data_IF_144635963475
#
_entry.id   IF_144635963475
#
_cell.length_a   1.000
_cell.length_b   1.000
_cell.length_c   1.000
_cell.angle_alpha   90.00
_cell.angle_beta   90.00
_cell.angle_gamma   90.00
#
_symmetry.space_group_name_H-M   'P 1'
#
loop_
_entity.id
_entity.type
_entity.pdbx_description
1 polymer ?
#
# COMPACT_ATOMS: atom_id res chain seq x y z
N UNK A 1 -16.68 8.77 -10.11
CA UNK A 1 -17.48 8.62 -10.85
C UNK A 1 -17.83 7.71 -12.51
N UNK A 2 -17.53 7.84 -13.56
CA UNK A 2 -18.44 7.20 -14.62
C UNK A 2 -17.85 5.92 -14.81
N UNK A 3 -16.57 5.69 -13.84
CA UNK A 3 -16.06 4.30 -14.00
C UNK A 3 -17.48 3.24 -13.21
N UNK A 4 -17.44 3.72 -11.91
CA UNK A 4 -18.55 3.07 -11.12
C UNK A 4 -19.83 2.86 -11.74
N UNK A 5 -20.09 4.22 -11.96
CA UNK A 5 -21.61 4.32 -12.70
C UNK A 5 -22.05 3.19 -14.01
N UNK A 6 -20.40 2.63 -14.55
CA UNK A 6 -20.96 1.81 -15.87
C UNK A 6 -20.44 0.25 -14.83
N UNK A 7 -19.76 0.11 -13.91
CA UNK A 7 -19.70 -1.49 -13.50
C UNK A 7 -21.15 -1.98 -12.51
N UNK A 8 -21.56 -0.32 -11.99
CA UNK A 8 -23.12 -0.47 -11.33
C UNK A 8 -23.89 -0.99 -12.75
N UNK A 9 -24.05 -0.30 -13.80
CA UNK A 9 -24.73 -0.41 -14.88
C UNK A 9 -24.07 -2.15 -15.35
N UNK A 10 -23.12 -2.34 -15.03
CA UNK A 10 -23.33 -3.53 -15.88
C UNK A 10 -23.41 -4.84 -14.41
N UNK A 11 -23.94 -4.58 -13.09
CA UNK A 11 -23.88 -5.18 -12.70
C UNK A 11 -22.60 -6.06 -12.25
N UNK A 12 -21.38 -5.28 -11.92
CA UNK A 12 -20.37 -6.04 -11.37
C UNK A 12 -20.14 -5.94 -9.97
N UNK A 13 -20.57 -6.84 -8.99
CA UNK A 13 -20.56 -7.41 -7.88
C UNK A 13 -19.15 -7.45 -7.30
N UNK A 14 -18.14 -7.71 -7.92
CA UNK A 14 -16.55 -8.41 -7.21
C UNK A 14 -15.53 -7.08 -7.32
N UNK A 15 -16.04 -6.01 -7.16
CA UNK A 15 -15.19 -5.09 -7.09
C UNK A 15 -14.67 -3.92 -5.85
N UNK A 16 -13.85 -3.80 -5.37
CA UNK A 16 -13.87 -2.32 -4.77
C UNK A 16 -12.82 -1.39 -5.58
N UNK A 17 -13.11 0.07 -5.40
CA UNK A 17 -12.66 0.92 -5.80
C UNK A 17 -11.29 1.68 -4.72
N UNK A 18 -10.20 2.04 -5.00
CA UNK A 18 -8.96 3.00 -4.31
C UNK A 18 -8.78 4.30 -4.85
N UNK A 19 -9.39 5.31 -4.42
CA UNK A 19 -8.90 6.36 -4.61
C UNK A 19 -7.55 6.75 -3.62
N UNK A 20 -6.50 6.80 -4.78
CA UNK A 20 -4.79 6.74 -4.59
C UNK A 20 -4.53 8.10 -4.68
N UNK A 21 -3.64 8.50 -3.89
CA UNK A 21 -2.35 9.93 -3.73
C UNK A 21 -1.02 8.99 -3.74
N UNK A 22 -0.50 9.72 -4.62
CA UNK A 22 1.15 9.70 -4.57
C UNK A 22 1.72 10.19 -2.67
N UNK A 23 0.96 10.66 -2.06
CA UNK A 23 1.40 11.18 -0.81
C UNK A 23 2.43 12.09 -0.49
N UNK A 24 2.90 12.41 -1.62
CA UNK A 24 4.31 12.45 -1.85
C UNK A 24 4.30 14.03 -2.05
N UNK A 25 5.17 15.05 -1.46
CA UNK A 25 5.33 16.18 -2.18
C UNK A 25 4.21 17.03 -1.76
N UNK A 26 4.23 18.33 -2.92
CA UNK A 26 2.61 19.08 -2.80
C UNK A 26 1.53 18.46 -3.80
N UNK A 27 0.33 18.86 -3.48
CA UNK A 27 -0.38 18.26 -4.53
C UNK A 27 -0.76 18.44 -5.99
N UNK A 28 -0.89 18.39 -6.94
CA UNK A 28 -0.59 18.95 -7.99
C UNK A 28 -1.68 20.64 -8.16
N UNK A 29 -0.84 21.23 -8.68
CA UNK A 29 -1.10 23.16 -9.09
C UNK A 29 -1.64 23.35 -7.47
N UNK A 30 -0.83 22.88 -6.39
CA UNK A 30 -1.03 23.14 -4.85
C UNK A 30 -2.50 23.14 -4.47
N UNK A 31 -3.21 22.69 -5.21
CA UNK A 31 -4.77 22.15 -5.30
C UNK A 31 -4.65 21.15 -3.54
N UNK A 32 -6.13 21.54 -2.88
CA UNK A 32 -6.46 20.26 -1.93
C UNK A 32 -6.87 18.92 -2.37
N UNK A 33 -6.32 17.46 -1.80
CA UNK A 33 -6.56 16.55 -2.26
C UNK A 33 -8.28 16.51 -2.50
N UNK A 34 -8.79 17.38 -1.65
CA UNK A 34 -10.75 17.46 -1.85
C UNK A 34 -11.17 17.67 -3.53
N UNK A 35 -9.60 18.40 -4.18
CA UNK A 35 -10.49 19.00 -6.00
C UNK A 35 -10.45 17.45 -6.03
N UNK A 36 -9.71 16.24 -6.09
CA UNK A 36 -9.96 15.11 -6.93
C UNK A 36 -10.37 14.11 -6.72
N UNK A 37 -11.23 14.37 -5.00
CA UNK A 37 -11.98 13.45 -4.58
C UNK A 37 -13.37 13.24 -4.77
N UNK A 38 -13.57 12.25 -5.82
CA UNK A 38 -15.01 11.78 -6.35
C UNK A 38 -16.11 11.95 -6.01
N UNK A 39 -16.30 11.57 -4.43
CA UNK A 39 -17.61 11.52 -3.71
C UNK A 39 -17.25 10.52 -2.77
N UNK A 40 -18.25 10.20 -1.23
CA UNK A 40 -17.80 8.74 -0.58
C UNK A 40 -18.81 7.86 -1.28
N UNK A 41 -19.23 7.61 -2.11
CA UNK A 41 -20.36 6.91 -3.40
C UNK A 41 -19.42 6.13 -4.22
N UNK A 42 -18.61 6.82 -4.49
CA UNK A 42 -17.15 6.54 -5.51
C UNK A 42 -16.12 5.73 -5.00
N UNK A 43 -15.46 5.40 -3.77
CA UNK A 43 -14.38 5.71 -3.24
C UNK A 43 -14.87 4.69 -1.95
N UNK A 44 -14.67 3.20 -2.17
CA UNK A 44 -14.32 2.44 -0.84
C UNK A 44 -12.88 2.23 -0.21
N UNK A 45 -12.19 2.78 -0.62
CA UNK A 45 -10.53 2.74 -0.11
C UNK A 45 -9.83 4.06 -0.22
N UNK A 46 -9.55 4.45 0.56
CA UNK A 46 -8.44 5.77 -0.06
C UNK A 46 -6.97 4.70 -0.19
N UNK A 47 -6.01 5.04 -1.12
CA UNK A 47 -4.74 4.24 -1.25
C UNK A 47 -3.73 5.77 -1.14
N UNK A 48 -2.56 4.95 -0.87
CA UNK A 48 -1.54 5.70 -0.61
C UNK A 48 -0.19 5.12 -0.99
N UNK A 49 1.13 6.05 -1.63
CA UNK A 49 2.25 5.96 -1.56
C UNK A 49 3.51 5.73 -0.49
N UNK A 50 3.63 4.74 -0.12
CA UNK A 50 4.77 4.86 0.96
C UNK A 50 6.59 4.56 0.68
N UNK A 51 6.80 5.77 0.06
CA UNK A 51 8.38 5.29 -0.17
C UNK A 51 9.26 5.84 0.60
N UNK A 52 9.14 6.71 1.60
CA UNK A 52 10.21 7.21 2.62
C UNK A 52 9.34 7.10 4.49
N UNK A 53 10.27 7.48 5.23
CA UNK A 53 9.71 7.44 6.36
C UNK A 53 9.61 9.33 6.62
N UNK A 54 8.88 9.52 7.57
CA UNK A 54 8.81 11.10 8.11
C UNK A 54 7.94 11.44 7.14
N UNK A 55 6.86 11.45 6.17
CA UNK A 55 6.22 12.18 5.23
C UNK A 55 5.35 13.03 5.81
N UNK A 56 5.48 14.27 5.79
CA UNK A 56 4.29 14.86 6.47
C UNK A 56 2.98 14.45 6.22
N UNK A 57 2.61 14.04 4.68
CA UNK A 57 1.19 14.20 4.34
C UNK A 57 0.78 12.92 4.21
N UNK A 58 1.26 11.90 5.43
CA UNK A 58 0.82 10.61 5.51
C UNK A 58 0.06 11.08 6.20
N UNK A 59 -0.13 11.32 7.56
CA UNK A 59 -0.59 11.19 8.66
C UNK A 59 -2.18 12.76 8.21
N UNK A 60 -2.16 13.62 7.58
CA UNK A 60 -2.90 14.46 7.25
C UNK A 60 -4.08 13.22 5.65
N UNK A 61 -3.07 12.42 5.25
CA UNK A 61 -3.87 11.68 4.49
C UNK A 61 -4.78 10.36 5.01
N UNK A 62 -4.09 10.12 6.06
CA UNK A 62 -4.69 8.77 7.10
C UNK A 62 -5.86 9.82 7.88
N UNK A 63 -5.83 10.92 8.26
CA UNK A 63 -6.91 12.05 9.36
C UNK A 63 -7.82 12.46 7.99
N UNK A 64 -7.26 12.22 6.56
CA UNK A 64 -8.64 12.78 5.56
C UNK A 64 -9.28 11.20 5.73
N UNK A 65 -9.34 10.06 5.54
CA UNK A 65 -9.59 9.26 5.51
C UNK A 65 -10.50 8.40 6.45
N UNK A 66 -9.99 8.77 7.67
CA UNK A 66 -10.52 8.67 8.60
C UNK A 66 -11.98 9.49 9.08
N UNK A 67 -11.91 10.99 8.26
CA UNK A 67 -13.05 11.69 8.34
C UNK A 67 -14.02 11.38 7.49
N UNK A 68 -13.50 10.47 6.61
CA UNK A 68 -14.84 10.10 5.65
C UNK A 68 -14.83 8.71 5.83
N UNK A 69 -14.62 8.15 7.01
CA UNK A 69 -15.07 6.41 7.47
C UNK A 69 -14.21 5.65 6.32
N UNK A 70 -13.54 5.80 5.56
CA UNK A 70 -12.70 4.97 4.70
C UNK A 70 -11.55 4.22 4.95
N UNK A 71 -11.12 2.88 4.65
CA UNK A 71 -10.27 2.72 4.77
C UNK A 71 -8.68 2.65 4.39
N UNK A 72 -7.53 2.59 4.50
CA UNK A 72 -6.72 2.68 3.68
C UNK A 72 -5.58 1.31 3.32
N UNK A 73 -6.11 1.82 1.93
CA UNK A 73 -4.24 0.90 1.25
C UNK A 73 -2.90 1.29 1.08
N UNK A 74 -1.85 1.05 1.61
CA UNK A 74 -0.54 1.69 1.24
C UNK A 74 -0.71 0.59 0.07
N UNK A 75 -1.49 1.59 -1.35
CA UNK A 75 -1.55 0.54 -2.80
C UNK A 75 0.06 0.87 -3.26
N UNK A 76 1.22 1.31 -2.85
CA UNK A 76 2.48 1.15 -3.03
C UNK A 76 3.41 1.13 -1.94
N UNK A 77 3.93 0.22 -1.76
CA UNK A 77 5.27 0.77 -0.52
C UNK A 77 6.40 0.11 -1.04
N UNK A 78 7.68 0.24 -1.10
CA UNK A 78 8.70 0.32 -1.12
C UNK A 78 10.39 0.62 -0.38
N UNK A 79 11.18 0.02 0.26
CA UNK A 79 12.28 0.88 0.59
C UNK A 79 13.38 1.44 -0.70
N UNK A 80 12.74 2.55 -1.49
CA UNK A 80 13.05 3.32 -2.25
C UNK A 80 14.31 4.09 -1.92
N UNK A 81 15.79 3.77 -3.03
CA UNK A 81 16.99 3.99 -2.84
C UNK A 81 17.89 3.22 -1.71
N UNK A 82 17.38 1.93 -1.12
CA UNK A 82 18.23 0.84 -0.87
C UNK A 82 18.22 0.05 -1.99
N UNK A 83 19.25 -0.94 -2.17
CA UNK A 83 20.07 -2.09 -2.97
C UNK A 83 20.12 -3.13 -1.86
N UNK A 84 18.80 -4.12 -1.58
CA UNK A 84 18.78 -5.07 -0.69
C UNK A 84 19.66 -6.06 -0.52
N UNK A 85 20.05 -6.16 -1.61
CA UNK A 85 21.19 -7.30 -2.09
C UNK A 85 22.67 -6.95 -1.75
N UNK A 86 23.28 -5.24 -1.64
CA UNK A 86 24.62 -4.69 -1.14
C UNK A 86 24.56 -3.86 -0.15
N UNK A 87 22.94 -3.06 0.28
CA UNK A 87 23.45 -2.66 1.31
C UNK A 87 23.63 -3.75 2.35
N UNK A 88 23.77 -3.21 3.95
CA UNK A 88 23.72 -3.16 5.21
C UNK A 88 22.09 -3.81 5.58
N UNK A 89 22.43 -5.04 6.16
CA UNK A 89 20.68 -5.28 6.42
C UNK A 89 20.02 -4.44 7.67
N UNK A 90 20.83 -4.55 8.36
CA UNK A 90 20.83 -3.68 9.88
C UNK A 90 20.18 -2.19 9.34
N UNK A 91 21.17 -1.16 8.83
CA UNK A 91 21.00 -0.57 8.15
C UNK A 91 19.21 -0.18 7.74
N UNK A 92 18.83 -1.07 6.65
CA UNK A 92 17.94 -1.15 5.61
C UNK A 92 16.92 -1.20 6.71
N UNK A 93 17.12 -2.55 7.44
CA UNK A 93 15.96 -2.29 8.57
C UNK A 93 15.28 -1.58 9.42
N UNK A 94 16.12 -0.99 9.89
CA UNK A 94 16.23 -0.03 10.91
C UNK A 94 15.72 1.66 9.99
N UNK A 95 15.71 1.87 9.15
CA UNK A 95 15.87 2.90 8.18
C UNK A 95 14.90 2.87 7.16
N UNK A 96 13.82 2.32 7.22
CA UNK A 96 12.59 1.54 6.50
C UNK A 96 11.94 0.51 7.08
N UNK A 97 11.92 -0.36 7.07
CA UNK A 97 11.63 -1.64 7.54
C UNK A 97 10.54 -1.35 8.60
N UNK A 98 11.30 -1.37 9.74
CA UNK A 98 11.02 -0.89 11.35
C UNK A 98 9.69 0.46 11.25
N UNK A 99 10.72 1.52 10.80
CA UNK A 99 9.56 2.36 10.67
C UNK A 99 7.67 1.83 9.74
N UNK A 100 8.37 1.46 8.62
CA UNK A 100 7.32 0.78 7.77
C UNK A 100 6.41 0.66 8.79
N UNK A 101 6.62 -1.07 9.36
CA UNK A 101 5.90 -1.71 10.05
C UNK A 101 5.31 -1.12 11.50
N UNK A 102 6.16 -0.12 12.02
CA UNK A 102 5.71 0.93 12.85
C UNK A 102 4.59 1.86 12.44
N UNK A 103 4.39 2.33 11.42
CA UNK A 103 3.62 2.79 10.75
C UNK A 103 2.36 2.02 10.49
N UNK A 104 2.48 0.73 9.92
CA UNK A 104 1.02 0.35 9.68
C UNK A 104 0.12 -0.18 11.10
N UNK A 105 0.90 -0.52 12.34
CA UNK A 105 0.78 -0.94 13.57
C UNK A 105 0.02 0.10 14.15
N UNK A 106 1.20 0.75 14.19
CA UNK A 106 0.39 2.27 15.07
C UNK A 106 -1.51 2.81 14.13
N UNK A 107 -1.63 2.58 12.77
CA UNK A 107 -2.51 3.16 11.70
C UNK A 107 -3.33 2.24 11.61
N UNK A 108 -3.42 1.01 12.79
CA UNK A 108 -3.72 -0.68 12.94
C UNK A 108 -5.19 0.07 12.18
N UNK A 109 -6.20 1.23 13.14
CA UNK A 109 -7.11 1.31 12.86
C UNK A 109 -7.81 1.64 11.35
N UNK A 110 -7.08 2.19 10.55
CA UNK A 110 -7.68 2.92 9.55
C UNK A 110 -6.75 2.13 8.40
N UNK A 111 -5.50 1.54 8.63
CA UNK A 111 -4.44 0.98 7.44
C UNK A 111 -5.26 -0.68 7.94
N UNK A 112 -5.36 -1.30 6.49
CA UNK A 112 -6.21 -2.71 6.42
C UNK A 112 -5.68 -3.40 5.19
N UNK A 113 -4.61 -2.39 4.25
CA UNK A 113 -4.26 -3.63 3.52
C UNK A 113 -2.53 -2.98 2.79
N UNK A 114 -1.67 -3.92 2.48
CA UNK A 114 -0.54 -3.52 2.06
C UNK A 114 -0.36 -4.13 1.11
N UNK A 115 -0.09 -3.19 -0.28
CA UNK A 115 1.05 -3.69 -1.28
C UNK A 115 2.63 -3.52 -1.37
N UNK A 116 3.30 -4.91 -0.93
CA UNK A 116 4.98 -4.09 -0.91
C UNK A 116 5.53 -5.20 -2.41
N UNK A 117 6.24 -3.64 -3.23
CA UNK A 117 6.70 -3.81 -4.34
C UNK A 117 8.01 -4.31 -4.35
N UNK A 118 7.80 -5.68 -4.30
CA UNK A 118 9.18 -6.25 -4.10
C UNK A 118 10.35 -6.79 -5.84
N UNK A 119 10.76 -6.24 -6.21
CA UNK A 119 10.69 -6.28 -7.62
C UNK A 119 12.39 -5.65 -7.42
N UNK A 120 13.88 -5.86 -8.25
CA UNK A 120 14.70 -5.00 -8.79
C UNK A 120 14.03 -4.00 -9.66
N UNK A 121 14.57 -2.67 -9.05
CA UNK A 121 13.98 -1.67 -10.11
C UNK A 121 14.54 -1.50 -11.24
N UNK A 122 16.31 -1.32 -10.99
CA UNK A 122 17.10 -1.14 -11.82
C UNK A 122 17.94 -2.31 -12.90
N UNK A 123 17.26 -3.23 -13.21
CA UNK A 123 16.44 -4.20 -14.20
C UNK A 123 15.82 -3.70 -14.70
N UNK A 124 14.66 -3.01 -14.76
CA UNK A 124 13.61 -2.77 -15.36
C UNK A 124 13.93 -1.44 -16.39
N UNK A 125 13.97 -1.17 -17.89
CA UNK A 125 14.64 -0.31 -18.39
C UNK A 125 13.55 0.59 -18.20
N UNK A 126 12.89 1.34 -17.90
CA UNK A 126 11.74 2.49 -16.84
C UNK A 126 12.63 3.45 -15.61
N UNK A 127 13.24 2.30 -14.69
CA UNK A 127 13.63 2.95 -13.68
C UNK A 127 15.21 2.70 -13.36
N UNK A 128 15.85 2.45 -14.63
CA UNK A 128 17.27 2.06 -14.41
C UNK A 128 17.70 3.79 -14.74
N UNK A 129 18.84 4.06 -13.29
CA UNK A 129 19.23 5.20 -12.99
C UNK A 129 18.68 6.28 -12.49
N UNK A 130 17.43 6.13 -11.77
CA UNK A 130 16.57 6.96 -11.44
C UNK A 130 16.56 6.22 -9.93
N UNK A 131 17.48 5.76 -9.09
CA UNK A 131 17.68 5.40 -7.84
C UNK A 131 16.81 4.52 -6.86
N UNK A 132 16.25 3.97 -7.69
CA UNK A 132 15.03 3.07 -7.07
C UNK A 132 15.48 1.65 -5.95
N UNK A 133 16.43 1.42 -7.01
CA UNK A 133 17.53 0.41 -6.42
C UNK A 133 16.74 -1.05 -6.37
N UNK A 134 17.15 -2.11 -5.63
CA UNK A 134 16.49 -3.57 -4.97
C UNK A 134 15.85 -4.02 -4.42
N UNK A 135 14.47 -4.18 -3.89
CA UNK A 135 13.93 -4.53 -3.18
C UNK A 135 12.96 -5.47 -2.74
N UNK A 136 13.86 -6.57 -3.73
CA UNK A 136 13.42 -7.79 -3.46
C UNK A 136 14.04 -8.24 -1.86
N UNK A 137 12.88 -8.91 -1.01
CA UNK A 137 13.37 -9.44 0.42
C UNK A 137 14.52 -10.36 0.30
N UNK A 138 14.04 -11.48 -1.18
CA UNK A 138 14.72 -12.27 -0.91
C UNK A 138 16.09 -12.22 -1.19
N UNK A 139 16.49 -10.89 -1.51
CA UNK A 139 17.82 -11.22 -2.00
C UNK A 139 18.88 -10.98 -0.61
N UNK A 140 18.17 -10.84 0.38
CA UNK A 140 19.49 -11.11 1.48
C UNK A 140 18.52 -11.74 2.72
N UNK A 141 19.48 -12.55 3.07
CA UNK A 141 18.65 -13.70 4.03
C UNK A 141 17.91 -13.29 5.55
N UNK A 142 19.30 -12.31 5.88
CA UNK A 142 18.98 -11.40 7.01
C UNK A 142 17.42 -11.23 7.29
N UNK A 143 17.11 -9.55 5.84
CA UNK A 143 15.81 -9.04 5.51
C UNK A 143 14.72 -9.96 5.27
N UNK A 144 15.07 -11.20 4.48
CA UNK A 144 14.04 -11.93 4.57
C UNK A 144 13.51 -12.88 5.71
N UNK A 145 14.20 -13.31 6.46
CA UNK A 145 14.01 -13.60 7.49
C UNK A 145 13.22 -12.78 8.76
N UNK A 146 13.43 -11.29 8.64
CA UNK A 146 12.31 -10.54 9.62
C UNK A 146 11.46 -10.60 8.68
N UNK A 147 11.28 -10.24 7.77
CA UNK A 147 10.30 -9.87 7.10
C UNK A 147 9.25 -11.01 7.22
N UNK A 148 9.73 -12.40 6.91
CA UNK A 148 9.06 -13.69 7.26
C UNK A 148 8.47 -13.82 8.57
N UNK A 149 9.38 -13.02 9.82
CA UNK A 149 8.95 -13.57 11.24
C UNK A 149 7.61 -12.39 11.19
N UNK A 150 7.69 -11.05 10.62
CA UNK A 150 6.53 -10.07 11.16
C UNK A 150 5.10 -10.56 10.35
N UNK A 151 5.05 -10.97 9.07
CA UNK A 151 4.38 -11.09 8.26
C UNK A 151 3.36 -12.62 8.51
N UNK A 152 4.09 -12.93 9.41
CA UNK A 152 3.45 -14.52 9.58
C UNK A 152 2.41 -14.03 11.35
N UNK A 153 2.81 -12.70 12.04
CA UNK A 153 1.90 -12.59 12.89
C UNK A 153 0.46 -12.44 12.54
N UNK A 154 -0.43 -12.47 13.78
CA UNK A 154 -2.00 -12.14 13.86
C UNK A 154 -2.39 -10.91 13.28
N UNK A 155 -1.51 -10.16 13.11
CA UNK A 155 -2.00 -8.52 12.47
C UNK A 155 -2.03 -8.86 10.91
N UNK A 156 -1.56 -9.89 9.99
CA UNK A 156 -1.74 -10.19 8.83
C UNK A 156 -2.40 -11.15 8.46
N UNK A 157 -3.26 -10.41 7.70
CA UNK A 157 -4.21 -11.55 6.87
C UNK A 157 -3.40 -11.93 5.54
N UNK A 158 -3.00 -13.37 5.68
CA UNK A 158 -1.98 -14.16 4.59
C UNK A 158 -3.35 -15.00 4.00
N UNK A 159 -2.79 -15.64 2.60
CA UNK A 159 -3.57 -16.09 2.06
C UNK A 159 -3.63 -17.64 2.70
N UNK A 160 -5.39 -18.05 2.56
CA UNK A 160 -5.71 -18.97 3.28
C UNK A 160 -6.87 -19.57 2.89
N UNK A 161 -7.47 -20.46 2.25
CA UNK A 161 -8.79 -21.33 2.03
C UNK A 161 -9.93 -20.58 2.30
N UNK A 162 -10.20 -19.92 3.13
CA UNK A 162 -11.04 -19.19 3.85
C UNK A 162 -10.74 -17.47 3.10
N UNK A 163 -9.87 -16.89 3.07
CA UNK A 163 -9.28 -15.68 2.89
C UNK A 163 -10.23 -14.56 1.87
N UNK A 164 -11.03 -15.39 0.78
CA UNK A 164 -12.39 -14.76 0.40
C UNK A 164 -13.67 -14.52 1.26
N UNK A 165 -13.73 -15.32 2.04
CA UNK A 165 -14.80 -15.07 2.78
C UNK A 165 -14.75 -14.01 4.08
N UNK A 166 -13.37 -13.68 4.45
CA UNK A 166 -13.40 -13.23 5.71
C UNK A 166 -12.88 -11.68 4.30
N UNK A 167 -12.44 -11.36 3.69
CA UNK A 167 -12.36 -10.54 3.04
C UNK A 167 -13.54 -9.51 2.10
N UNK A 168 -15.08 -10.48 2.62
CA UNK A 168 -16.44 -10.91 2.49
C UNK A 168 -17.01 -10.50 0.99
N UNK A 169 -16.15 -11.58 0.30
CA UNK A 169 -16.66 -11.98 -1.33
C UNK A 169 -17.18 -13.02 -0.50
N UNK A 170 -18.59 -13.45 -1.88
CA UNK A 170 -19.28 -14.42 -1.24
C UNK A 170 -18.28 -15.19 -1.90
N UNK A 171 -18.67 -16.65 -1.39
CA UNK A 171 -18.31 -18.27 -1.99
C UNK A 171 -18.74 -17.93 -3.37
N UNK A 172 -18.08 -18.50 -4.79
CA UNK A 172 -18.57 -18.70 -5.88
C UNK A 172 -19.83 -19.66 -5.50
N UNK A 173 -20.92 -19.02 -5.88
CA UNK A 173 -21.84 -20.77 -6.21
C UNK A 173 -21.65 -21.63 -6.73
N UNK A 174 -22.09 -22.78 -6.50
CA UNK A 174 -21.61 -23.84 -7.30
C UNK A 174 -22.10 -23.47 -9.37
N UNK A 175 -20.70 -23.80 -9.73
CA UNK A 175 -21.19 -23.74 -11.04
C UNK A 175 -21.58 -24.67 -11.51
#
# INVERSE_FOLDING_TARGET
>A
QRIVDQFDALGVTNYATVWQSATYGSTYGGDDWAAWYPGDEYVDWFGMSYFGTGVPAYDEWLALARAHGKPVMLAEATPRGFDLMDDNPDTVWNSWFAPFIEFVHTNDDVVKAVAYINVNWDEQAMWQGQGWGDTRVQANDTLLARWLAEIQTDTWLQAAPDLFATLGYASPGPN
#
